data_IF_006494929049
#
_entry.id   IF_006494929049
#
_cell.length_a   1.000
_cell.length_b   1.000
_cell.length_c   1.000
_cell.angle_alpha   90.00
_cell.angle_beta   90.00
_cell.angle_gamma   90.00
#
_symmetry.space_group_name_H-M   'P 1'
#
loop_
_entity.id
_entity.type
_entity.pdbx_description
1 polymer ?
#
# COMPACT_ATOMS: atom_id res chain seq x y z
N UNK A 1 -7.72 16.73 25.81
CA UNK A 1 -6.53 16.37 25.02
C UNK A 1 -6.99 14.93 24.76
N UNK A 2 -8.30 14.29 24.47
CA UNK A 2 -7.67 12.58 24.59
C UNK A 2 -7.55 12.14 23.09
N UNK A 3 -7.21 10.85 23.17
CA UNK A 3 -6.47 10.69 21.80
C UNK A 3 -8.10 9.97 20.84
N UNK A 4 -7.95 10.45 19.46
CA UNK A 4 -9.42 9.91 18.80
C UNK A 4 -9.38 8.70 18.64
N UNK A 5 -10.20 7.89 19.01
CA UNK A 5 -10.44 6.41 18.42
C UNK A 5 -11.78 6.37 17.49
N UNK A 6 -11.56 5.76 16.34
CA UNK A 6 -12.82 5.49 15.36
C UNK A 6 -12.89 4.18 14.99
N UNK A 7 -13.87 3.50 15.63
CA UNK A 7 -14.32 1.38 15.38
C UNK A 7 -15.46 1.76 14.23
N UNK A 8 -15.22 1.00 13.42
CA UNK A 8 -15.71 0.89 12.25
C UNK A 8 -16.07 -0.48 12.44
N UNK A 9 -16.98 -1.61 13.43
CA UNK A 9 -16.59 -2.70 13.27
C UNK A 9 -17.32 -3.54 11.94
N UNK A 10 -18.07 -2.62 11.17
CA UNK A 10 -18.69 -3.73 10.06
C UNK A 10 -17.66 -3.56 9.26
N UNK A 11 -16.50 -2.58 8.69
CA UNK A 11 -15.74 -2.70 8.10
C UNK A 11 -14.05 -3.45 8.65
N UNK A 12 -14.37 -3.97 10.41
CA UNK A 12 -13.48 -4.40 10.69
C UNK A 12 -12.04 -3.32 10.66
N UNK A 13 -12.18 -2.33 10.75
CA UNK A 13 -11.03 -1.23 10.98
C UNK A 13 -11.48 0.06 12.36
N UNK A 14 -9.97 0.36 13.27
CA UNK A 14 -9.73 1.23 13.65
C UNK A 14 -9.08 2.02 13.08
N UNK A 15 -9.11 4.00 13.10
CA UNK A 15 -9.17 4.89 13.38
C UNK A 15 -8.41 5.21 14.67
N UNK A 16 -6.59 5.47 14.55
CA UNK A 16 -6.55 6.19 15.90
C UNK A 16 -5.93 7.44 15.36
N UNK A 17 -5.99 8.73 16.54
CA UNK A 17 -4.52 9.43 16.55
C UNK A 17 -5.14 10.59 17.54
N UNK A 18 -4.27 11.48 17.76
CA UNK A 18 -4.05 12.40 18.61
C UNK A 18 -5.16 13.70 18.88
N UNK A 19 -5.39 13.46 17.65
CA UNK A 19 -6.67 14.96 16.93
C UNK A 19 -7.52 13.88 15.78
N UNK A 20 -8.82 13.76 15.70
CA UNK A 20 -9.54 13.46 14.80
C UNK A 20 -11.10 13.65 14.83
N UNK A 21 -11.63 13.78 13.35
CA UNK A 21 -13.14 13.94 13.05
C UNK A 21 -13.66 13.35 12.30
N UNK A 22 -15.36 12.96 12.78
CA UNK A 22 -16.03 11.90 12.19
C UNK A 22 -17.37 12.64 11.87
N UNK A 23 -17.79 12.72 10.99
CA UNK A 23 -19.19 13.04 10.17
C UNK A 23 -19.60 11.75 9.68
N UNK A 24 -21.09 11.36 10.92
CA UNK A 24 -22.03 10.27 10.03
C UNK A 24 -22.53 10.47 8.96
N UNK A 25 -22.98 12.12 8.44
CA UNK A 25 -23.93 12.04 7.63
C UNK A 25 -22.75 11.86 5.80
N UNK A 26 -21.33 12.55 5.79
CA UNK A 26 -20.61 11.90 4.95
C UNK A 26 -19.91 11.16 4.61
N UNK A 27 -20.04 10.24 6.02
CA UNK A 27 -18.91 9.49 6.47
C UNK A 27 -17.57 9.76 5.96
N UNK A 28 -17.22 11.33 6.21
CA UNK A 28 -16.00 11.89 6.20
C UNK A 28 -15.26 11.34 7.48
N UNK A 29 -13.80 11.17 7.57
CA UNK A 29 -13.00 10.42 9.06
C UNK A 29 -11.88 11.16 8.48
N UNK A 30 -11.00 12.19 9.37
CA UNK A 30 -9.84 11.96 9.66
C UNK A 30 -8.89 12.17 11.03
N UNK A 31 -8.25 11.15 10.83
CA UNK A 31 -6.85 11.25 12.27
C UNK A 31 -6.20 11.94 11.99
N UNK A 32 -5.23 12.75 12.96
CA UNK A 32 -3.81 13.30 12.79
C UNK A 32 -2.81 13.21 14.10
N UNK A 33 -1.71 13.52 14.14
CA UNK A 33 -0.50 13.48 15.09
C UNK A 33 -0.12 12.26 15.19
N UNK A 34 0.30 11.26 14.41
CA UNK A 34 1.00 10.05 14.55
C UNK A 34 -0.53 8.86 14.55
N UNK A 35 -1.02 9.45 13.00
CA UNK A 35 -2.14 8.62 13.30
C UNK A 35 -2.28 7.29 12.94
N UNK A 36 -3.41 5.88 13.03
CA UNK A 36 -2.60 4.81 12.99
C UNK A 36 -4.18 4.20 12.34
N UNK A 37 -4.21 3.39 11.28
CA UNK A 37 -5.19 2.35 11.20
C UNK A 37 -4.55 1.12 11.04
N UNK A 38 -5.45 -0.05 11.79
CA UNK A 38 -5.88 -1.14 12.30
C UNK A 38 -6.92 -1.83 11.00
N UNK A 39 -6.78 -2.75 10.25
CA UNK A 39 -7.54 -3.12 9.08
C UNK A 39 -7.32 -4.73 9.92
N UNK A 40 -8.60 -5.94 10.06
CA UNK A 40 -8.25 -6.97 10.55
C UNK A 40 -9.17 -7.88 9.89
N UNK A 41 -10.38 -7.20 8.65
CA UNK A 41 -11.11 -7.94 7.91
C UNK A 41 -10.43 -9.73 7.20
N UNK A 42 -8.98 -9.50 7.06
CA UNK A 42 -8.61 -10.78 6.51
C UNK A 42 -8.16 -11.55 7.51
N UNK A 43 -8.47 -12.29 8.50
CA UNK A 43 -7.28 -12.65 9.25
C UNK A 43 -6.15 -12.19 9.89
N UNK A 44 -5.46 -11.72 9.48
CA UNK A 44 -3.99 -11.07 9.72
C UNK A 44 -4.55 -9.73 9.69
N UNK A 45 -3.91 -8.91 10.72
CA UNK A 45 -3.69 -7.43 10.61
C UNK A 45 -2.78 -6.33 9.78
N UNK A 46 -3.22 -5.28 9.26
CA UNK A 46 -2.89 -4.44 8.51
C UNK A 46 -2.97 -3.53 9.70
N UNK A 47 -1.50 -3.05 9.65
CA UNK A 47 -1.40 -2.09 10.24
C UNK A 47 -0.72 -0.96 9.48
N UNK A 48 -1.17 0.31 9.59
CA UNK A 48 -0.93 1.67 8.47
C UNK A 48 -0.69 2.70 9.85
N UNK A 49 0.40 3.35 9.37
CA UNK A 49 1.05 4.86 9.97
C UNK A 49 1.20 5.76 9.42
N UNK A 50 0.60 7.04 9.51
CA UNK A 50 1.03 8.24 8.77
C UNK A 50 1.00 9.70 9.66
N UNK A 51 1.23 10.42 9.29
CA UNK A 51 1.35 12.26 10.03
C UNK A 51 -0.61 12.34 9.80
N UNK A 52 -1.02 12.05 8.56
CA UNK A 52 -2.35 12.18 8.91
C UNK A 52 -3.05 11.12 7.81
N UNK A 53 -3.89 10.57 8.20
CA UNK A 53 -5.28 9.75 7.61
C UNK A 53 -6.66 10.12 7.24
N UNK A 54 -7.20 10.16 6.26
CA UNK A 54 -8.52 10.44 5.78
C UNK A 54 -8.97 9.57 5.18
N UNK A 55 -10.64 9.21 5.34
CA UNK A 55 -11.15 8.42 4.85
C UNK A 55 -12.76 9.24 4.48
N UNK A 56 -13.07 8.80 2.90
CA UNK A 56 -14.46 9.59 2.97
C UNK A 56 -15.00 8.26 1.45
N UNK A 57 -16.27 8.65 1.62
CA UNK A 57 -17.19 8.44 -0.26
C UNK A 57 -17.04 9.20 -0.61
N UNK A 58 -16.62 8.79 -2.13
CA UNK A 58 -16.76 9.55 -3.09
C UNK A 58 -18.31 9.09 -3.86
N UNK A 59 -19.06 10.08 -3.82
CA UNK A 59 -20.29 10.17 -4.72
C UNK A 59 -20.16 10.29 -6.68
N UNK A 60 -21.08 9.85 -7.16
CA UNK A 60 -22.37 8.88 -6.62
C UNK A 60 -22.00 7.10 -6.60
N UNK A 61 -21.35 7.07 -6.94
CA UNK A 61 -20.45 5.03 -7.28
C UNK A 61 -20.45 5.01 -5.70
N UNK A 62 -20.48 5.86 -4.53
CA UNK A 62 -20.18 5.53 -2.81
C UNK A 62 -18.84 4.93 -2.88
N UNK A 63 -17.82 5.14 -3.73
CA UNK A 63 -16.73 4.47 -3.64
C UNK A 63 -15.71 4.97 -2.18
N UNK A 64 -15.51 3.95 -1.27
CA UNK A 64 -14.56 4.74 -0.51
C UNK A 64 -13.10 4.93 -1.14
N UNK A 65 -12.35 6.24 -0.77
CA UNK A 65 -11.39 6.79 -0.77
C UNK A 65 -10.19 6.61 0.53
N UNK A 66 -9.52 6.25 0.97
CA UNK A 66 -8.28 6.10 1.92
C UNK A 66 -6.94 6.83 1.42
N UNK A 67 -6.51 7.86 2.48
CA UNK A 67 -5.22 8.27 2.18
C UNK A 67 -4.62 8.64 2.92
N UNK A 68 -3.54 8.23 2.67
CA UNK A 68 -2.56 8.68 4.04
C UNK A 68 -1.24 9.53 3.66
N UNK A 69 -1.09 10.87 4.09
CA UNK A 69 -0.27 11.30 4.52
C UNK A 69 1.20 11.84 5.03
N UNK A 70 2.49 12.14 4.75
CA UNK A 70 3.54 11.93 5.28
C UNK A 70 3.90 11.39 6.20
N UNK A 71 5.11 10.68 5.78
CA UNK A 71 5.66 9.19 6.09
C UNK A 71 5.15 8.00 6.45
N UNK A 72 4.12 7.79 5.57
CA UNK A 72 3.31 6.59 5.50
C UNK A 72 4.91 5.17 5.81
N UNK A 73 4.00 4.50 6.63
CA UNK A 73 4.75 3.17 7.08
C UNK A 73 3.17 2.21 6.88
N UNK A 74 3.24 0.45 6.29
CA UNK A 74 2.76 -0.25 6.87
C UNK A 74 3.00 -1.20 7.02
N UNK A 75 2.78 -2.49 7.56
CA UNK A 75 3.43 -3.32 8.10
C UNK A 75 1.67 -4.63 8.24
N UNK A 76 2.24 -5.69 7.38
CA UNK A 76 1.31 -6.89 7.75
C UNK A 76 2.32 -8.15 7.36
N UNK A 77 1.82 -9.70 7.73
CA UNK A 77 2.97 -10.40 8.07
C UNK A 77 3.49 -11.03 6.75
N UNK A 78 3.05 -10.34 5.67
CA UNK A 78 3.38 -10.66 4.13
C UNK A 78 3.88 -9.62 3.40
N UNK A 79 3.49 -8.53 4.11
CA UNK A 79 3.93 -7.21 3.08
C UNK A 79 4.32 -6.02 3.80
N UNK A 80 4.97 -5.33 3.87
CA UNK A 80 5.78 -4.25 4.84
C UNK A 80 6.12 -3.20 3.91
N UNK A 81 5.91 -2.09 3.79
CA UNK A 81 6.09 -0.76 2.75
C UNK A 81 6.52 0.70 3.82
N UNK A 82 7.50 1.67 2.65
CA UNK A 82 7.04 2.77 3.25
C UNK A 82 6.74 3.80 1.59
N UNK A 83 6.55 4.79 2.29
CA UNK A 83 6.38 6.15 0.98
C UNK A 83 6.06 7.15 1.61
N UNK A 84 6.00 8.47 1.08
CA UNK A 84 5.92 9.37 1.81
C UNK A 84 4.28 10.08 1.58
N UNK A 85 3.26 9.46 0.43
CA UNK A 85 1.95 9.57 0.81
C UNK A 85 1.17 8.23 -0.18
N UNK A 86 0.09 7.46 0.28
CA UNK A 86 -0.61 6.68 -0.73
C UNK A 86 -2.02 7.44 -0.12
N UNK A 87 -2.69 6.38 -1.18
CA UNK A 87 -4.44 6.34 -1.66
C UNK A 87 -4.55 5.16 -2.12
N UNK A 88 -5.83 5.30 -1.68
CA UNK A 88 -6.56 3.80 -1.62
C UNK A 88 -7.92 4.07 -2.33
N UNK A 89 -8.34 3.50 -3.50
CA UNK A 89 -9.69 3.57 -4.04
C UNK A 89 -10.35 2.24 -3.70
N UNK A 90 -11.58 2.14 -3.68
CA UNK A 90 -12.42 0.79 -2.86
C UNK A 90 -13.05 0.28 -4.83
N UNK A 91 -13.41 1.32 -5.16
CA UNK A 91 -14.27 0.78 -6.56
C UNK A 91 -13.19 -0.04 -7.50
N UNK A 92 -12.09 0.28 -7.34
CA UNK A 92 -11.04 -0.17 -8.55
C UNK A 92 -10.21 -1.27 -7.74
N UNK A 93 -10.24 -1.26 -6.53
CA UNK A 93 -9.48 -2.07 -5.45
C UNK A 93 -7.72 -1.32 -5.88
N UNK A 94 -7.98 -0.10 -6.12
CA UNK A 94 -6.09 0.49 -6.80
C UNK A 94 -5.37 0.56 -5.27
N UNK A 95 -4.32 0.40 -4.72
CA UNK A 95 -3.54 1.09 -4.12
C UNK A 95 -2.19 2.11 -4.71
N UNK A 96 -2.12 3.47 -4.24
CA UNK A 96 -1.37 3.76 -5.08
C UNK A 96 -0.20 3.99 -4.02
N UNK A 97 1.08 4.23 -4.00
CA UNK A 97 1.87 5.11 -3.13
C UNK A 97 2.73 5.94 -4.02
N UNK A 98 3.28 7.18 -3.41
CA UNK A 98 3.94 8.21 -3.96
C UNK A 98 5.62 8.68 -3.66
N UNK A 99 6.45 9.47 -4.13
CA UNK A 99 7.45 9.57 -3.47
C UNK A 99 8.31 8.46 -3.04
N UNK A 100 8.73 8.18 -3.79
CA UNK A 100 10.46 6.68 -3.86
C UNK A 100 9.52 5.79 -2.55
N UNK A 101 8.38 4.87 -3.00
CA UNK A 101 7.67 4.06 -2.45
C UNK A 101 9.00 2.80 -2.19
N UNK A 102 8.99 2.06 -1.00
CA UNK A 102 9.48 0.84 -1.22
C UNK A 102 8.65 -0.39 -0.21
N UNK A 103 8.60 -1.27 -1.07
CA UNK A 103 7.76 -2.64 -0.66
C UNK A 103 8.82 -3.67 -0.26
N UNK A 104 8.45 -4.07 1.00
CA UNK A 104 9.34 -5.79 0.89
C UNK A 104 8.45 -6.72 1.28
N UNK A 105 8.28 -8.01 0.56
CA UNK A 105 7.77 -9.12 0.45
C UNK A 105 8.64 -10.10 0.84
N UNK A 106 8.46 -10.99 2.24
CA UNK A 106 9.59 -12.22 2.06
C UNK A 106 10.96 -11.99 1.30
N UNK A 107 10.98 -12.20 0.36
CA UNK A 107 12.42 -12.36 -0.43
C UNK A 107 12.59 -11.07 -1.02
N UNK A 108 11.56 -10.22 -1.48
CA UNK A 108 11.54 -9.26 -2.72
C UNK A 108 11.51 -7.90 -1.71
N UNK A 109 12.35 -7.07 -2.61
CA UNK A 109 12.23 -5.90 -3.18
C UNK A 109 11.62 -4.99 -3.89
N UNK A 110 10.70 -3.86 -3.57
CA UNK A 110 10.69 -3.13 -4.91
C UNK A 110 10.39 -1.70 -4.76
N UNK A 111 11.02 -0.78 -6.12
CA UNK A 111 11.17 0.24 -5.56
C UNK A 111 10.77 1.04 -6.55
N UNK A 112 10.58 2.52 -6.50
CA UNK A 112 10.25 3.40 -7.64
C UNK A 112 9.93 4.67 -7.56
N UNK A 113 10.18 5.43 -8.71
CA UNK A 113 8.54 6.54 -7.98
C UNK A 113 8.00 6.76 -7.58
N UNK A 114 6.69 5.95 -8.03
CA UNK A 114 5.50 5.54 -7.73
C UNK A 114 5.64 4.08 -7.69
N UNK A 115 4.39 3.29 -6.96
CA UNK A 115 4.01 2.03 -6.91
C UNK A 115 2.37 2.13 -6.93
N UNK A 116 2.11 1.51 -7.97
CA UNK A 116 0.26 0.70 -8.40
C UNK A 116 -0.09 -0.63 -8.00
N UNK A 117 -0.43 -0.88 -7.14
CA UNK A 117 -0.75 -2.35 -7.07
C UNK A 117 -2.68 -2.22 -7.14
N UNK A 118 -2.99 -3.16 -7.89
CA UNK A 118 -4.32 -3.68 -8.00
C UNK A 118 -4.47 -5.01 -7.20
N UNK A 119 -5.87 -4.86 -6.53
CA UNK A 119 -5.46 -6.33 -5.47
C UNK A 119 -7.30 -6.57 -5.67
N UNK A 120 -7.28 -7.77 -6.10
CA UNK A 120 -8.02 -9.05 -6.06
C UNK A 120 -8.88 -8.96 -4.50
N UNK A 121 -10.05 -9.56 -4.40
CA UNK A 121 -10.87 -10.06 -3.08
C UNK A 121 -10.22 -10.66 -2.10
N UNK A 122 -9.00 -11.12 -2.12
CA UNK A 122 -7.88 -11.43 -0.95
C UNK A 122 -6.62 -11.29 -1.20
N UNK A 123 -6.19 -11.06 -2.62
CA UNK A 123 -4.58 -10.93 -2.84
C UNK A 123 -4.30 -10.07 -3.64
N UNK A 124 -2.92 -9.40 -4.24
CA UNK A 124 -2.15 -8.83 -5.10
C UNK A 124 -2.50 -9.67 -6.42
N UNK A 125 -2.96 -8.61 -7.44
CA UNK A 125 -3.56 -9.35 -8.98
C UNK A 125 -1.91 -8.39 -9.93
N UNK A 126 -2.30 -7.50 -9.96
CA UNK A 126 -0.54 -7.18 -10.37
C UNK A 126 -0.16 -5.75 -9.36
N UNK A 127 0.96 -5.45 -10.12
CA UNK A 127 1.95 -4.03 -9.74
C UNK A 127 2.24 -3.59 -10.94
N UNK A 128 2.24 -2.37 -10.90
CA UNK A 128 2.51 -1.62 -11.80
C UNK A 128 3.67 -0.61 -11.33
N UNK A 129 5.11 -0.53 -11.65
CA UNK A 129 5.99 0.79 -11.28
C UNK A 129 6.64 1.21 -12.00
N UNK A 130 5.92 2.58 -12.62
CA UNK A 130 6.22 3.80 -13.44
C UNK A 130 7.31 4.35 -12.94
N UNK A 131 8.40 4.84 -14.06
CA UNK A 131 9.83 5.21 -13.62
C UNK A 131 10.70 4.63 -12.65
N UNK A 132 11.96 4.48 -13.30
CA UNK A 132 12.85 4.17 -11.77
C UNK A 132 12.87 3.05 -11.50
N UNK A 133 11.61 2.39 -12.19
CA UNK A 133 11.73 0.59 -11.56
C UNK A 133 12.95 0.02 -11.18
N UNK A 134 12.48 -0.35 -9.86
CA UNK A 134 13.75 -1.52 -9.41
C UNK A 134 13.03 -2.86 -8.78
N UNK A 135 13.52 -3.53 -8.75
CA UNK A 135 13.47 -4.64 -7.81
C UNK A 135 14.56 -5.83 -7.92
N UNK A 136 14.75 -6.11 -6.57
CA UNK A 136 15.44 -7.43 -5.97
C UNK A 136 14.85 -8.75 -5.18
N UNK A 137 15.30 -9.77 -5.65
CA UNK A 137 14.87 -11.03 -4.47
C UNK A 137 16.47 -11.49 -4.66
N UNK A 138 16.37 -11.69 -2.94
CA UNK A 138 17.17 -12.45 -2.26
C UNK A 138 17.35 -14.03 -2.33
N UNK A 139 18.26 -14.30 -3.06
CA UNK A 139 18.33 -15.67 -3.43
C UNK A 139 19.20 -16.68 -2.12
N UNK A 140 20.38 -15.91 -1.85
CA UNK A 140 21.57 -17.14 -0.70
C UNK A 140 21.89 -15.91 -0.07
N UNK A 141 22.56 -15.99 1.48
CA UNK A 141 23.61 -15.40 2.00
C UNK A 141 23.78 -13.99 1.79
N UNK A 142 24.30 -14.39 0.32
CA UNK A 142 24.79 -12.90 -0.04
C UNK A 142 24.60 -12.48 -1.84
N UNK A 143 23.94 -13.34 -2.36
CA UNK A 143 23.44 -13.19 -3.80
C UNK A 143 21.81 -12.46 -3.79
N UNK A 144 21.82 -11.65 -5.05
CA UNK A 144 20.68 -11.07 -5.03
C UNK A 144 20.44 -10.97 -6.92
N UNK A 145 19.22 -11.60 -7.12
CA UNK A 145 18.44 -11.57 -8.26
C UNK A 145 18.08 -9.99 -8.22
N UNK A 146 17.85 -9.19 -9.77
CA UNK A 146 18.13 -7.81 -9.71
C UNK A 146 17.78 -7.36 -11.15
N UNK A 147 16.53 -6.44 -10.83
CA UNK A 147 15.85 -6.29 -12.68
C UNK A 147 15.76 -4.96 -12.09
N UNK A 148 15.84 -4.31 -13.59
CA UNK A 148 15.74 -2.54 -13.47
C UNK A 148 15.06 -1.83 -14.46
N UNK A 149 14.33 -1.00 -14.94
CA UNK A 149 14.01 -0.56 -15.87
C UNK A 149 13.54 0.77 -15.96
N UNK A 150 13.06 1.17 -16.79
CA UNK A 150 12.34 2.85 -17.32
C UNK A 150 10.59 2.37 -16.33
N UNK A 151 9.94 1.11 -16.60
CA UNK A 151 8.67 0.72 -16.33
C UNK A 151 8.99 -1.22 -15.90
N UNK A 152 8.53 -1.74 -14.53
CA UNK A 152 8.33 -2.78 -14.14
C UNK A 152 6.77 -3.27 -13.99
N UNK A 153 6.02 -4.09 -14.83
CA UNK A 153 5.05 -4.43 -14.95
C UNK A 153 5.01 -6.04 -13.88
N UNK A 154 4.27 -6.06 -13.01
CA UNK A 154 4.25 -7.71 -12.33
C UNK A 154 2.64 -7.78 -12.00
N UNK A 155 3.09 -9.55 -12.73
CA UNK A 155 1.53 -10.12 -12.34
C UNK A 155 1.42 -11.24 -11.41
N UNK A 156 0.49 -11.67 -10.36
CA UNK A 156 0.61 -12.60 -9.38
C UNK A 156 -0.99 -13.23 -9.87
N UNK A 157 -0.57 -14.63 -9.39
CA UNK A 157 -1.66 -15.09 -9.09
C UNK A 157 -1.29 -16.17 -7.91
N UNK A 158 -2.66 -15.87 -6.99
CA UNK A 158 -2.90 -16.61 -5.54
C UNK A 158 -1.51 -15.95 -4.81
N UNK A 159 -1.36 -14.90 -4.56
CA UNK A 159 -0.26 -14.49 -4.34
C UNK A 159 1.38 -14.67 -4.29
N UNK A 160 1.43 -15.47 -5.73
CA UNK A 160 2.87 -15.46 -6.16
C UNK A 160 3.00 -15.00 -7.65
N UNK A 161 4.18 -14.29 -7.32
CA UNK A 161 4.88 -13.85 -8.73
C UNK A 161 4.49 -14.87 -9.90
N UNK A 162 4.27 -14.69 -10.73
CA UNK A 162 4.08 -15.33 -12.33
C UNK A 162 4.73 -14.53 -13.54
N UNK A 163 4.72 -13.57 -13.48
CA UNK A 163 5.42 -12.48 -14.76
C UNK A 163 5.90 -11.94 -14.51
N UNK A 164 7.19 -10.84 -15.04
CA UNK A 164 7.43 -9.97 -15.02
C UNK A 164 7.95 -9.21 -16.27
N UNK A 165 7.27 -7.66 -16.31
CA UNK A 165 7.35 -7.35 -18.03
C UNK A 165 8.47 -6.03 -17.25
N UNK A 166 9.80 -5.58 -18.10
CA UNK A 166 10.56 -4.72 -17.38
C UNK A 166 10.59 -4.38 -19.10
N UNK A 167 10.31 -2.52 -19.02
CA UNK A 167 10.38 -1.73 -20.37
C UNK A 167 10.96 -0.78 -20.25
N UNK A 168 12.22 -0.46 -20.97
CA UNK A 168 13.05 0.68 -20.94
C UNK A 168 14.13 0.78 -20.65
N UNK A 169 15.28 0.28 -21.21
CA UNK A 169 16.57 0.75 -20.35
C UNK A 169 16.42 -1.16 -19.35
N UNK A 170 16.40 -1.76 -19.82
CA UNK A 170 15.82 -3.21 -19.02
C UNK A 170 17.40 -3.70 -18.75
N UNK A 171 17.35 -3.66 -17.34
CA UNK A 171 19.06 -4.57 -16.74
C UNK A 171 18.59 -5.76 -16.20
N UNK A 172 19.29 -6.97 -16.06
CA UNK A 172 18.66 -7.75 -15.22
C UNK A 172 20.42 -8.66 -14.80
N UNK A 173 20.37 -8.85 -13.39
CA UNK A 173 21.28 -9.69 -12.88
C UNK A 173 20.62 -10.93 -12.84
N UNK A 174 21.24 -11.99 -12.75
CA UNK A 174 20.92 -13.25 -12.17
C UNK A 174 21.88 -14.15 -11.92
N UNK A 175 22.01 -15.03 -10.33
CA UNK A 175 22.82 -15.64 -9.94
C UNK A 175 22.40 -16.78 -9.52
#
# INVERSE_FOLDING_TARGET
FGNMVLNDSIRSVIMEGQYGFYNERTEYSFATDSARLLEFSRGDTLYLHADTLKSHLVLPDSTRLLQAYHGVRFFRIDAQGVCDSMEFTSVDSLLHMYKLPIIWNENYQITGDTIRIHMNDSTVDWALIPGSAFAAQHKDSVFYDQVSGKELKAWFEQGQLRQIDVNGNAQTIFY
#
